data_IF_509413546819
#
_entry.id   IF_509413546819
#
_cell.length_a   1.000
_cell.length_b   1.000
_cell.length_c   1.000
_cell.angle_alpha   90.00
_cell.angle_beta   90.00
_cell.angle_gamma   90.00
#
_symmetry.space_group_name_H-M   'P 1'
#
loop_
_entity.id
_entity.type
_entity.pdbx_description
1 polymer ?
#
# COMPACT_ATOMS: atom_id res chain seq x y z
N UNK A 1 42.08 16.01 68.00
CA UNK A 1 41.63 16.18 66.40
C UNK A 1 40.33 17.00 66.26
N UNK A 2 40.08 17.60 67.23
CA UNK A 2 40.49 19.40 67.47
C UNK A 2 39.70 19.84 65.80
N UNK A 3 38.96 21.26 65.75
CA UNK A 3 38.29 21.75 67.00
C UNK A 3 37.59 22.88 65.74
N UNK A 4 36.31 23.33 66.70
CA UNK A 4 36.33 24.35 66.35
C UNK A 4 35.78 26.01 65.07
N UNK A 5 34.85 25.92 65.18
CA UNK A 5 34.66 27.80 65.25
C UNK A 5 34.89 28.63 63.99
N UNK A 6 34.07 29.13 63.21
CA UNK A 6 33.66 30.83 63.65
C UNK A 6 33.09 31.26 62.51
N UNK A 7 32.24 32.37 63.15
CA UNK A 7 30.89 33.09 62.45
C UNK A 7 31.93 34.39 61.53
N UNK A 8 31.35 34.48 60.62
CA UNK A 8 30.71 36.39 60.35
C UNK A 8 29.98 36.92 59.49
N UNK A 9 29.09 37.56 59.59
CA UNK A 9 28.02 38.07 58.71
C UNK A 9 28.75 39.40 57.91
N UNK A 10 27.85 39.66 56.51
CA UNK A 10 27.41 41.23 56.10
C UNK A 10 26.65 40.66 54.61
N UNK A 11 25.46 40.81 54.62
CA UNK A 11 24.65 42.11 54.30
C UNK A 11 25.07 42.19 52.47
N UNK A 12 24.46 42.63 51.80
CA UNK A 12 22.73 43.24 51.44
C UNK A 12 22.82 42.79 50.06
N UNK A 13 21.43 42.92 49.30
CA UNK A 13 20.27 43.00 49.60
C UNK A 13 19.42 42.97 48.32
N UNK A 14 17.73 42.85 48.42
CA UNK A 14 16.55 42.54 47.70
C UNK A 14 15.55 43.68 47.96
N UNK A 15 15.63 44.27 46.39
CA UNK A 15 15.00 45.43 46.21
C UNK A 15 13.68 45.20 45.67
N UNK A 16 12.54 44.80 46.49
CA UNK A 16 10.96 45.46 46.11
C UNK A 16 10.35 45.78 47.50
N UNK A 17 9.53 46.98 47.58
CA UNK A 17 8.73 47.08 48.67
C UNK A 17 7.55 46.58 48.45
N UNK A 18 6.74 45.83 48.98
CA UNK A 18 5.32 45.73 49.24
C UNK A 18 4.92 46.85 50.04
N UNK A 19 4.11 47.88 49.34
CA UNK A 19 3.12 48.70 50.46
C UNK A 19 1.74 48.13 50.79
N UNK A 20 2.06 47.89 52.11
CA UNK A 20 0.44 47.51 52.55
C UNK A 20 0.94 48.46 54.30
N UNK A 21 -0.77 49.60 53.73
CA UNK A 21 -0.83 49.69 55.53
C UNK A 21 -2.21 50.32 55.62
N UNK A 22 -2.95 50.39 56.25
CA UNK A 22 -3.91 50.56 57.08
C UNK A 22 -3.83 51.31 57.90
N UNK A 23 -5.13 52.12 58.00
CA UNK A 23 -5.92 52.96 59.60
C UNK A 23 -4.75 54.30 59.80
N UNK A 24 -4.91 55.46 60.13
CA UNK A 24 -6.62 56.06 60.29
C UNK A 24 -6.32 57.26 61.61
N UNK A 25 -6.95 58.69 60.90
CA UNK A 25 -8.07 59.11 61.83
C UNK A 25 -7.86 60.84 61.71
N UNK A 26 -8.92 61.85 61.80
CA UNK A 26 -9.53 62.90 62.14
C UNK A 26 -10.20 63.30 61.09
N UNK A 27 -11.39 63.80 61.21
CA UNK A 27 -12.51 64.13 61.80
C UNK A 27 -12.36 65.98 62.00
N UNK A 28 -13.63 66.65 60.82
CA UNK A 28 -14.75 66.92 61.85
C UNK A 28 -15.86 67.50 60.79
N UNK A 29 -16.89 67.59 61.30
CA UNK A 29 -18.20 68.48 60.71
C UNK A 29 -18.66 68.29 59.35
N UNK A 30 -19.98 67.47 59.43
CA UNK A 30 -21.34 67.06 59.31
C UNK A 30 -22.08 68.95 58.76
N UNK A 31 -22.67 68.72 57.52
CA UNK A 31 -23.56 68.99 57.10
C UNK A 31 -24.09 68.88 55.79
N UNK A 32 -24.88 67.93 55.56
CA UNK A 32 -25.92 67.70 53.99
C UNK A 32 -27.06 69.41 53.95
N UNK A 33 -27.40 69.44 52.80
CA UNK A 33 -28.37 68.98 52.09
C UNK A 33 -28.07 68.79 50.68
N UNK A 34 -29.16 67.79 50.38
CA UNK A 34 -29.84 67.73 49.33
C UNK A 34 -29.26 67.73 47.81
N UNK A 35 -30.24 66.29 47.76
CA UNK A 35 -30.14 65.85 46.11
C UNK A 35 -30.56 66.31 45.44
N UNK A 36 -30.16 67.33 43.71
CA UNK A 36 -30.87 67.24 42.55
C UNK A 36 -30.11 67.56 41.56
N UNK A 37 -29.80 67.06 40.50
CA UNK A 37 -29.05 67.54 38.93
C UNK A 37 -27.71 67.54 38.90
N UNK A 38 -26.70 66.82 38.85
CA UNK A 38 -25.91 67.01 38.11
C UNK A 38 -26.13 66.79 36.69
N UNK A 39 -26.13 68.15 35.61
CA UNK A 39 -25.44 68.63 34.79
C UNK A 39 -23.99 68.96 34.57
N UNK A 40 -23.76 67.60 34.81
CA UNK A 40 -22.24 67.73 34.16
C UNK A 40 -21.39 67.25 32.89
N UNK A 41 -21.18 67.51 32.03
CA UNK A 41 -19.75 67.31 30.88
C UNK A 41 -21.17 66.61 29.96
N UNK A 42 -20.67 67.04 28.79
CA UNK A 42 -20.97 65.58 27.66
C UNK A 42 -19.95 66.88 26.66
N UNK A 43 -18.80 67.39 27.06
CA UNK A 43 -17.75 67.42 26.26
C UNK A 43 -17.13 66.55 26.40
N UNK A 44 -17.22 64.90 25.96
CA UNK A 44 -16.31 63.57 26.35
C UNK A 44 -16.71 63.04 25.05
N UNK A 45 -15.50 63.16 23.92
CA UNK A 45 -15.15 62.72 22.85
C UNK A 45 -16.21 62.27 21.56
N UNK A 46 -16.47 63.07 21.10
CA UNK A 46 -16.94 62.65 19.03
C UNK A 46 -16.16 62.41 18.33
N UNK A 47 -14.61 62.08 19.14
CA UNK A 47 -13.14 61.83 18.24
C UNK A 47 -13.16 60.41 18.50
N UNK A 48 -14.17 59.39 18.63
CA UNK A 48 -13.56 58.33 18.67
C UNK A 48 -14.40 57.57 17.05
N UNK A 49 -14.02 58.03 16.38
CA UNK A 49 -13.72 58.02 14.53
C UNK A 49 -14.07 56.48 15.14
N UNK A 50 -15.07 55.27 15.24
CA UNK A 50 -15.23 53.63 15.02
C UNK A 50 -14.40 53.62 13.50
N UNK A 51 -13.24 52.98 13.95
CA UNK A 51 -12.85 52.46 12.84
C UNK A 51 -13.42 51.62 11.25
N UNK A 52 -12.99 52.08 10.08
CA UNK A 52 -14.44 51.18 9.38
C UNK A 52 -13.65 49.78 9.08
N UNK A 53 -14.88 49.29 9.06
CA UNK A 53 -14.49 47.81 8.73
C UNK A 53 -13.31 47.33 7.91
N UNK A 54 -12.79 48.09 7.66
CA UNK A 54 -11.77 47.87 6.81
C UNK A 54 -10.53 48.00 7.11
N UNK A 55 -10.30 49.06 7.75
CA UNK A 55 -9.06 49.59 9.35
C UNK A 55 -8.95 48.90 10.24
N UNK A 56 -10.45 47.92 10.45
CA UNK A 56 -10.14 47.12 11.62
C UNK A 56 -9.14 45.80 11.77
N UNK A 57 -10.02 45.30 9.93
CA UNK A 57 -9.41 44.53 9.34
C UNK A 57 -7.70 44.43 8.80
N UNK A 58 -7.16 46.01 8.85
CA UNK A 58 -5.85 45.54 9.01
C UNK A 58 -4.98 45.33 10.18
N UNK A 59 -5.81 45.46 11.14
CA UNK A 59 -4.90 45.10 12.57
C UNK A 59 -5.09 43.67 13.02
N UNK A 60 -6.23 43.10 12.41
CA UNK A 60 -6.70 41.53 12.90
C UNK A 60 -5.40 40.14 12.07
N UNK A 61 -4.86 39.90 13.51
CA UNK A 61 -3.67 38.53 13.49
C UNK A 61 -4.54 37.90 12.21
N UNK A 62 -3.13 37.71 11.45
CA UNK A 62 -3.65 36.43 10.49
C UNK A 62 -4.13 34.99 11.81
N UNK A 63 -4.32 34.07 10.58
CA UNK A 63 -4.58 32.80 11.12
C UNK A 63 -3.96 31.95 11.90
N UNK A 64 -2.65 32.01 11.32
CA UNK A 64 -0.98 31.77 11.43
C UNK A 64 -0.44 32.08 13.27
N UNK A 65 -0.65 34.14 12.85
CA UNK A 65 -0.34 34.72 14.25
C UNK A 65 -1.34 34.48 15.48
N UNK A 66 -2.21 34.16 15.01
CA UNK A 66 -3.78 33.59 16.76
C UNK A 66 -3.09 32.64 17.09
N UNK A 67 -2.84 31.36 15.77
CA UNK A 67 -2.75 29.99 16.52
C UNK A 67 -1.20 30.13 17.41
N UNK A 68 -0.69 30.93 16.67
CA UNK A 68 0.89 30.97 17.41
C UNK A 68 1.27 31.38 18.75
N UNK A 69 0.12 32.68 18.49
CA UNK A 69 -0.01 33.44 19.92
C UNK A 69 -0.64 32.59 21.31
N UNK A 70 -1.62 31.52 20.52
CA UNK A 70 -2.62 30.79 21.67
C UNK A 70 -1.27 30.00 22.28
N UNK A 71 -0.83 29.22 21.33
CA UNK A 71 0.43 28.26 21.75
C UNK A 71 1.28 28.83 22.62
N UNK A 72 1.54 29.59 22.70
CA UNK A 72 2.87 30.98 23.37
C UNK A 72 1.95 31.25 24.92
N UNK A 73 0.40 31.59 24.78
CA UNK A 73 -0.60 31.99 26.02
C UNK A 73 -0.31 30.80 26.69
N UNK A 74 -1.04 29.31 26.07
CA UNK A 74 -0.75 28.10 26.67
C UNK A 74 0.61 27.70 27.11
N UNK A 75 1.83 28.41 27.21
CA UNK A 75 2.74 27.99 27.38
C UNK A 75 3.89 27.02 27.10
N UNK A 76 2.59 26.24 25.68
CA UNK A 76 3.62 25.12 24.54
C UNK A 76 4.78 26.00 23.86
N UNK A 77 5.55 26.06 24.20
CA UNK A 77 6.96 27.08 23.23
C UNK A 77 8.02 25.83 22.67
N UNK A 78 7.95 24.39 22.84
CA UNK A 78 8.40 23.59 21.81
C UNK A 78 7.59 23.54 20.61
N UNK A 79 6.01 23.32 20.89
CA UNK A 79 5.40 23.10 20.01
C UNK A 79 5.08 24.23 18.83
N UNK A 80 5.06 25.92 19.71
CA UNK A 80 5.49 26.50 18.45
C UNK A 80 6.67 26.67 17.92
N UNK A 81 7.72 26.15 18.35
CA UNK A 81 9.39 26.22 17.55
C UNK A 81 9.39 25.18 16.50
N UNK A 82 8.24 24.00 16.72
CA UNK A 82 8.72 22.92 15.53
C UNK A 82 7.14 23.68 14.86
N UNK A 83 6.08 23.99 15.18
CA UNK A 83 5.19 24.77 14.26
C UNK A 83 5.69 25.86 13.39
N UNK A 84 6.84 26.19 13.83
CA UNK A 84 7.36 27.56 13.07
C UNK A 84 7.99 27.01 11.93
N UNK A 85 9.01 25.84 12.54
CA UNK A 85 10.03 25.97 11.78
C UNK A 85 9.27 24.80 10.50
N UNK A 86 8.09 23.88 10.72
CA UNK A 86 7.41 23.18 9.80
C UNK A 86 6.81 24.43 8.56
N UNK A 87 6.30 25.15 8.95
CA UNK A 87 5.91 26.47 8.52
C UNK A 87 6.65 27.39 7.55
N UNK A 88 7.78 27.62 8.04
CA UNK A 88 8.75 28.07 7.12
C UNK A 88 9.49 26.83 6.19
N UNK A 89 9.72 25.46 6.65
CA UNK A 89 10.16 24.89 5.44
C UNK A 89 8.90 24.81 4.73
N UNK A 90 8.01 24.23 4.64
CA UNK A 90 7.23 24.68 3.53
C UNK A 90 7.17 25.46 2.45
N UNK A 91 7.18 27.16 3.06
CA UNK A 91 7.72 28.29 2.23
C UNK A 91 8.83 28.06 1.34
N UNK A 92 9.73 27.65 2.08
CA UNK A 92 10.87 27.84 1.58
C UNK A 92 11.06 26.83 0.70
N UNK A 93 10.75 25.47 0.65
CA UNK A 93 10.31 24.28 -0.73
C UNK A 93 9.35 24.74 -1.70
N UNK A 94 8.58 25.58 -1.36
CA UNK A 94 7.64 25.62 -2.33
C UNK A 94 8.71 27.26 -3.22
N UNK A 95 9.05 27.84 -2.82
CA UNK A 95 10.10 29.18 -3.18
C UNK A 95 11.15 28.52 -4.31
N UNK A 96 11.87 27.20 -3.68
CA UNK A 96 12.52 26.53 -4.50
C UNK A 96 12.12 25.36 -5.59
N UNK A 97 10.87 25.08 -5.93
CA UNK A 97 10.13 24.51 -6.95
C UNK A 97 10.20 24.98 -8.09
N UNK A 98 10.36 24.46 -8.92
CA UNK A 98 10.68 24.74 -10.88
C UNK A 98 9.42 25.38 -10.94
N UNK A 99 9.53 26.22 -12.22
CA UNK A 99 8.26 26.94 -12.38
C UNK A 99 7.03 25.83 -12.85
N UNK A 100 7.57 24.71 -13.83
CA UNK A 100 6.53 23.85 -13.82
C UNK A 100 5.84 22.84 -13.29
N UNK A 101 6.30 22.90 -11.83
CA UNK A 101 5.73 22.35 -10.62
C UNK A 101 5.24 23.72 -9.99
N UNK A 102 5.46 24.61 -9.63
CA UNK A 102 5.13 25.67 -9.26
C UNK A 102 3.56 25.89 -9.75
N UNK A 103 3.40 25.77 -10.89
CA UNK A 103 1.93 26.08 -11.17
C UNK A 103 0.86 25.31 -10.52
N UNK A 104 1.09 23.82 -9.99
CA UNK A 104 0.25 23.41 -9.44
C UNK A 104 0.16 23.32 -7.54
N UNK A 105 2.02 23.90 -6.86
CA UNK A 105 1.41 24.03 -6.08
C UNK A 105 1.60 25.31 -5.66
N UNK A 106 1.46 26.44 -6.22
CA UNK A 106 0.81 28.23 -5.91
C UNK A 106 -0.30 28.07 -6.16
N UNK A 107 -1.44 26.98 -6.83
CA UNK A 107 -3.10 26.81 -6.91
C UNK A 107 -3.76 26.60 -5.41
N UNK A 108 -2.49 26.21 -4.76
CA UNK A 108 -3.27 25.72 -3.25
C UNK A 108 -2.65 26.69 -2.23
N UNK A 109 -3.75 26.81 -1.47
CA UNK A 109 -3.35 27.52 -0.19
C UNK A 109 -2.28 26.97 0.87
N UNK A 110 -1.56 27.62 1.48
CA UNK A 110 -0.41 27.71 2.80
C UNK A 110 -1.00 26.44 3.74
N UNK A 111 -0.26 25.71 4.67
CA UNK A 111 -0.86 25.28 5.86
C UNK A 111 -1.18 26.77 6.44
N UNK A 112 -0.81 28.15 6.48
CA UNK A 112 -0.84 28.77 7.31
C UNK A 112 -2.74 29.22 6.54
N UNK A 113 -2.70 29.13 5.89
CA UNK A 113 -4.09 29.45 5.40
C UNK A 113 -5.33 28.90 5.30
N UNK A 114 -4.96 27.93 5.66
CA UNK A 114 -6.01 26.09 5.83
C UNK A 114 -6.31 26.12 7.37
N UNK A 115 -7.78 26.83 7.45
CA UNK A 115 -7.85 26.63 9.16
C UNK A 115 -8.30 25.62 10.05
N UNK A 116 -8.31 25.14 9.51
CA UNK A 116 -9.35 23.69 9.96
C UNK A 116 -7.91 22.66 10.12
N UNK A 117 -6.75 22.46 9.16
CA UNK A 117 -5.61 22.26 9.77
C UNK A 117 -4.68 22.04 10.84
N UNK A 118 -4.74 24.02 10.30
CA UNK A 118 -3.69 24.32 11.38
C UNK A 118 -4.05 24.74 12.67
N UNK A 119 -5.56 24.38 12.86
CA UNK A 119 -6.32 24.15 14.39
C UNK A 119 -6.22 22.58 15.04
N UNK A 120 -5.95 21.61 14.05
CA UNK A 120 -5.54 20.68 14.20
C UNK A 120 -4.23 19.79 15.11
N UNK A 121 -3.63 20.75 13.72
CA UNK A 121 -2.08 20.77 13.93
C UNK A 121 -1.62 21.36 15.63
N UNK A 122 -2.12 22.42 15.66
CA UNK A 122 -2.17 23.31 17.02
C UNK A 122 -2.47 23.02 18.08
N UNK A 123 -3.89 21.76 18.16
CA UNK A 123 -4.40 21.34 19.45
C UNK A 123 -3.45 19.90 19.57
N UNK A 124 -3.32 19.19 18.39
CA UNK A 124 -2.74 18.20 19.19
C UNK A 124 -1.20 18.12 18.93
N UNK A 125 -0.24 18.59 18.58
CA UNK A 125 1.07 19.42 19.14
C UNK A 125 0.86 19.93 20.46
N UNK A 126 -0.02 20.70 20.91
CA UNK A 126 -0.24 21.21 22.71
C UNK A 126 -0.26 19.94 23.33
N UNK A 127 -1.42 19.24 22.77
CA UNK A 127 -1.76 17.89 23.82
C UNK A 127 -0.56 17.32 23.77
N UNK A 128 0.09 16.88 23.34
CA UNK A 128 1.11 16.39 22.79
C UNK A 128 2.65 16.82 23.37
N UNK A 129 2.75 17.83 23.48
CA UNK A 129 4.06 18.85 24.20
C UNK A 129 3.45 18.59 25.96
N UNK A 130 1.99 18.70 26.07
CA UNK A 130 1.53 18.52 27.63
C UNK A 130 1.68 17.18 28.43
N UNK A 131 1.30 16.08 27.31
CA UNK A 131 1.83 14.83 27.55
C UNK A 131 3.34 14.31 27.82
N UNK A 132 3.92 14.93 27.25
CA UNK A 132 5.85 15.07 27.40
C UNK A 132 5.51 15.94 28.95
N UNK A 133 5.66 16.66 29.02
CA UNK A 133 5.24 17.26 30.42
C UNK A 133 5.11 16.22 31.84
N UNK A 134 3.79 15.71 31.26
CA UNK A 134 3.32 14.70 32.49
C UNK A 134 4.28 13.48 32.73
N UNK A 135 5.14 13.06 31.76
CA UNK A 135 5.84 11.79 30.99
C UNK A 135 5.04 10.77 30.64
N UNK A 136 3.90 11.05 30.26
CA UNK A 136 3.23 10.14 29.64
C UNK A 136 3.45 10.06 27.96
N UNK A 137 4.79 9.25 27.98
CA UNK A 137 4.97 8.76 26.34
C UNK A 137 4.03 8.31 25.35
N UNK A 138 3.04 7.36 26.10
CA UNK A 138 1.96 6.54 24.51
C UNK A 138 0.98 7.92 24.61
N UNK A 139 0.54 8.69 25.09
CA UNK A 139 0.02 9.78 25.13
C UNK A 139 0.43 10.97 23.94
N UNK A 140 1.86 11.11 24.44
CA UNK A 140 1.84 11.95 23.13
C UNK A 140 2.12 11.35 21.79
N UNK A 141 2.39 9.66 21.48
CA UNK A 141 2.65 9.55 20.64
C UNK A 141 1.40 8.87 19.90
N UNK A 142 0.46 9.17 20.46
CA UNK A 142 -1.05 8.96 20.15
C UNK A 142 -1.27 10.18 19.77
N UNK A 143 -0.98 11.45 19.91
CA UNK A 143 -1.41 12.58 19.02
C UNK A 143 -0.62 12.89 17.99
N UNK A 144 0.75 12.29 18.17
CA UNK A 144 1.35 13.15 16.67
C UNK A 144 1.36 11.84 15.96
N UNK A 145 1.01 10.49 16.31
CA UNK A 145 0.38 9.26 15.57
C UNK A 145 -0.74 9.98 14.54
N UNK A 146 -1.55 10.62 15.29
CA UNK A 146 -3.15 10.73 15.10
C UNK A 146 -2.87 11.81 13.81
N UNK A 147 -1.76 12.75 14.09
CA UNK A 147 -1.18 13.92 13.18
C UNK A 147 -0.33 13.08 11.84
N UNK A 148 0.41 12.47 11.90
CA UNK A 148 0.72 11.62 11.21
C UNK A 148 -0.62 10.99 9.88
N UNK A 149 -0.97 10.67 10.60
CA UNK A 149 -2.38 9.93 9.78
C UNK A 149 -3.14 10.80 9.07
N UNK A 150 -4.08 11.74 9.96
CA UNK A 150 -4.23 13.11 9.71
C UNK A 150 -3.96 13.86 8.16
N UNK A 151 -2.42 13.25 7.97
CA UNK A 151 -1.66 14.59 6.47
C UNK A 151 -1.28 12.94 5.64
N UNK A 152 -2.43 12.14 5.24
CA UNK A 152 -2.81 11.21 4.62
C UNK A 152 -2.61 11.67 3.00
N UNK A 153 -2.65 12.77 2.53
CA UNK A 153 -3.22 12.83 1.23
C UNK A 153 -1.61 13.14 0.84
N UNK A 154 -1.29 12.97 -0.36
CA UNK A 154 0.30 12.84 -1.39
C UNK A 154 0.88 13.86 -0.87
N UNK A 155 0.36 14.92 -1.59
CA UNK A 155 0.94 16.50 -0.89
C UNK A 155 1.13 16.85 0.67
N UNK A 156 1.09 15.95 1.52
CA UNK A 156 1.20 16.26 2.72
C UNK A 156 2.21 14.82 3.67
N UNK A 157 2.55 13.97 2.76
CA UNK A 157 3.54 13.06 2.83
C UNK A 157 4.61 13.53 4.07
N UNK A 158 5.39 14.92 3.92
CA UNK A 158 6.26 15.74 4.25
C UNK A 158 6.02 15.87 5.76
N UNK A 159 4.83 16.24 5.84
CA UNK A 159 4.21 16.35 7.75
C UNK A 159 4.36 14.72 7.92
N UNK A 160 3.50 14.21 7.38
CA UNK A 160 3.22 13.00 7.60
C UNK A 160 4.33 12.19 8.47
N UNK A 161 5.42 11.85 7.45
CA UNK A 161 6.64 11.32 7.71
C UNK A 161 7.56 12.39 9.27
N UNK A 162 7.24 13.57 9.13
CA UNK A 162 7.98 14.66 10.20
C UNK A 162 7.21 13.76 11.41
N UNK A 163 5.86 13.69 11.41
CA UNK A 163 5.28 13.18 12.78
C UNK A 163 5.08 12.43 13.26
N UNK A 164 5.42 11.23 12.20
CA UNK A 164 5.92 9.55 12.61
C UNK A 164 7.02 9.36 13.09
N UNK A 165 8.13 9.86 12.75
CA UNK A 165 9.68 10.29 12.84
C UNK A 165 9.53 10.65 14.62
N UNK A 166 8.55 11.89 14.73
CA UNK A 166 8.47 12.45 16.30
C UNK A 166 8.48 11.42 16.89
N UNK A 167 7.29 9.99 17.20
CA UNK A 167 7.18 9.31 17.85
C UNK A 167 7.67 7.99 17.89
N UNK A 168 8.97 7.48 17.04
CA UNK A 168 9.51 6.56 16.70
C UNK A 168 11.00 6.66 17.05
N UNK A 169 11.40 8.15 17.43
CA UNK A 169 13.03 8.28 17.24
C UNK A 169 13.41 8.39 18.74
N UNK A 170 12.82 8.64 19.76
CA UNK A 170 13.13 8.21 21.30
C UNK A 170 13.42 7.07 21.46
N UNK A 171 14.80 6.83 21.51
CA UNK A 171 15.73 6.45 22.70
C UNK A 171 15.04 3.99 22.52
N UNK A 172 15.71 3.60 22.22
CA UNK A 172 16.08 1.71 22.16
C UNK A 172 15.20 1.12 23.75
N UNK A 173 14.47 1.00 23.89
CA UNK A 173 13.43 0.34 25.21
C UNK A 173 12.46 1.20 24.98
N UNK A 174 11.81 2.09 24.43
CA UNK A 174 10.39 2.13 24.94
C UNK A 174 9.43 1.89 23.76
N UNK A 175 8.63 0.50 23.56
CA UNK A 175 8.13 0.27 22.86
C UNK A 175 6.58 0.47 23.05
N UNK A 176 5.88 1.65 22.06
CA UNK A 176 4.78 1.04 22.83
C UNK A 176 3.19 1.29 21.04
N UNK A 177 2.23 0.96 21.50
CA UNK A 177 1.36 0.67 20.35
C UNK A 177 1.21 2.26 19.67
N UNK A 178 1.59 3.05 19.67
CA UNK A 178 1.20 3.94 18.15
C UNK A 178 2.62 4.10 18.23
N UNK A 179 3.82 3.99 18.62
CA UNK A 179 5.17 4.16 18.02
C UNK A 179 4.89 2.80 16.84
N UNK A 180 5.09 1.74 17.67
CA UNK A 180 5.26 0.79 16.54
C UNK A 180 4.19 1.17 15.37
N UNK A 181 2.80 1.58 15.59
CA UNK A 181 1.97 1.68 14.75
C UNK A 181 2.45 2.84 13.56
N UNK A 182 3.05 4.05 14.36
CA UNK A 182 3.78 4.87 13.42
C UNK A 182 4.45 4.71 12.64
N UNK A 183 5.59 3.56 12.74
CA UNK A 183 6.75 2.84 12.22
C UNK A 183 6.09 1.80 11.09
N UNK A 184 5.06 1.31 11.30
CA UNK A 184 4.42 0.68 9.95
C UNK A 184 3.99 2.13 8.96
N UNK A 185 3.47 2.46 9.25
CA UNK A 185 3.20 3.37 8.72
C UNK A 185 4.03 4.46 7.92
N UNK A 186 5.27 4.75 8.31
CA UNK A 186 6.39 5.17 7.72
C UNK A 186 7.27 4.14 6.50
N UNK A 187 6.91 2.26 6.91
CA UNK A 187 7.52 1.82 5.97
C UNK A 187 6.15 1.57 5.27
N UNK A 188 5.21 1.56 4.71
CA UNK A 188 4.67 2.09 3.98
C UNK A 188 4.21 3.19 3.03
N UNK A 189 4.72 4.71 3.51
CA UNK A 189 5.17 5.73 2.97
C UNK A 189 6.33 5.45 2.34
N UNK A 190 7.76 4.90 2.58
CA UNK A 190 8.57 4.73 2.20
C UNK A 190 8.77 4.36 1.02
N UNK A 191 7.77 2.86 0.94
CA UNK A 191 7.78 1.81 -0.02
C UNK A 191 7.26 2.59 -1.27
N UNK A 192 5.92 3.84 -0.80
CA UNK A 192 5.57 4.60 -1.76
C UNK A 192 6.74 5.58 -2.51
N UNK A 193 7.45 6.04 -1.51
CA UNK A 193 8.02 6.66 -2.55
C UNK A 193 9.43 6.27 -3.29
N UNK A 194 9.64 4.61 -3.12
CA UNK A 194 10.92 4.04 -3.59
C UNK A 194 12.66 3.75 -2.74
N UNK A 195 12.20 4.73 -1.45
CA UNK A 195 13.01 4.47 -0.64
C UNK A 195 13.12 3.28 0.09
N UNK A 196 13.85 1.94 -0.89
CA UNK A 196 13.24 0.43 -0.16
C UNK A 196 14.28 0.13 1.42
N UNK A 197 15.02 1.02 1.16
CA UNK A 197 15.98 0.63 2.75
C UNK A 197 15.61 1.23 3.68
N UNK A 198 15.61 2.52 4.12
CA UNK A 198 14.44 3.26 5.14
C UNK A 198 13.28 2.07 5.35
N UNK A 199 12.77 1.86 4.36
CA UNK A 199 11.21 1.28 4.94
C UNK A 199 11.99 -0.16 4.94
N UNK A 200 12.69 -0.64 4.51
CA UNK A 200 12.57 -1.81 5.08
C UNK A 200 13.10 -2.08 6.55
N UNK A 201 13.85 -1.00 6.94
CA UNK A 201 14.75 -0.71 8.09
C UNK A 201 13.20 -0.37 9.44
N UNK A 202 12.12 0.18 8.87
CA UNK A 202 10.97 0.65 9.64
C UNK A 202 10.43 -0.28 10.16
N UNK A 203 10.04 -1.13 8.76
CA UNK A 203 9.53 -2.65 8.78
C UNK A 203 10.12 -3.65 9.83
N UNK A 204 11.28 -3.76 9.85
CA UNK A 204 12.06 -4.90 10.45
C UNK A 204 11.89 -4.30 11.95
N UNK A 205 12.08 -3.11 12.51
CA UNK A 205 11.86 -2.32 13.87
C UNK A 205 10.16 -2.53 14.69
N UNK A 206 9.52 -2.20 13.30
CA UNK A 206 7.83 -2.72 14.04
C UNK A 206 8.02 -3.85 14.10
N UNK A 207 8.01 -4.90 13.85
CA UNK A 207 8.02 -6.43 13.61
C UNK A 207 8.62 -6.74 14.78
N UNK A 208 10.05 -6.21 15.00
CA UNK A 208 10.64 -7.05 16.39
C UNK A 208 9.86 -5.97 17.31
N UNK A 209 9.57 -5.01 18.09
CA UNK A 209 8.71 -4.12 18.87
C UNK A 209 7.60 -4.93 19.23
N UNK A 210 7.13 -5.49 17.70
CA UNK A 210 5.39 -5.90 17.98
C UNK A 210 5.11 -7.27 18.54
N UNK A 211 5.87 -7.82 18.31
CA UNK A 211 6.23 -9.24 18.74
C UNK A 211 6.45 -9.38 20.63
N UNK A 212 7.37 -7.99 21.02
CA UNK A 212 7.13 -8.06 22.45
C UNK A 212 5.91 -7.74 23.41
N UNK A 213 4.90 -6.86 22.25
CA UNK A 213 3.83 -6.34 22.97
C UNK A 213 2.70 -6.53 22.20
N UNK A 214 2.50 -7.80 21.63
CA UNK A 214 1.12 -8.21 21.00
C UNK A 214 0.23 -6.96 20.45
N UNK A 215 0.53 -5.77 19.78
CA UNK A 215 0.05 -4.66 19.78
C UNK A 215 -0.78 -5.13 18.51
N UNK A 216 -2.14 -4.46 18.38
CA UNK A 216 -3.08 -4.89 17.73
C UNK A 216 -3.55 -3.14 16.66
N UNK A 217 -3.46 -3.06 15.13
CA UNK A 217 -4.11 -1.44 14.99
C UNK A 217 -5.69 -1.77 14.75
N UNK A 218 -5.99 -0.18 14.78
CA UNK A 218 -7.30 0.17 14.53
C UNK A 218 -8.33 -0.79 13.80
N UNK A 219 -7.84 -1.45 13.19
CA UNK A 219 -8.98 -2.78 12.58
C UNK A 219 -9.37 -3.97 13.19
N UNK A 220 -8.05 -4.02 14.30
CA UNK A 220 -8.23 -5.19 15.25
C UNK A 220 -6.65 -5.87 14.67
N UNK A 221 -6.38 -5.84 13.71
CA UNK A 221 -5.21 -6.83 13.08
C UNK A 221 -3.52 -6.21 13.86
N UNK A 222 -3.22 -8.01 14.34
CA UNK A 222 -1.97 -7.80 14.63
C UNK A 222 -0.87 -6.51 14.10
N UNK A 223 -0.03 -5.64 14.77
CA UNK A 223 0.76 -5.20 13.78
C UNK A 223 1.81 -5.75 13.48
N UNK A 224 2.48 -6.36 13.82
CA UNK A 224 3.32 -7.95 13.13
C UNK A 224 3.26 -8.38 11.75
N UNK A 225 1.97 -8.55 11.78
CA UNK A 225 1.16 -9.12 10.85
C UNK A 225 1.51 -8.22 9.85
N UNK A 226 0.65 -6.98 9.61
CA UNK A 226 0.63 -6.24 8.69
C UNK A 226 1.93 -5.39 7.99
N UNK A 227 3.05 -5.50 9.38
CA UNK A 227 4.59 -5.32 8.63
C UNK A 227 5.26 -6.72 8.54
N UNK A 228 4.73 -7.62 8.48
CA UNK A 228 5.34 -8.67 7.44
C UNK A 228 4.85 -8.92 6.38
N UNK A 229 3.56 -8.34 5.92
CA UNK A 229 2.99 -7.84 4.98
C UNK A 229 3.89 -6.60 4.15
N UNK A 230 4.06 -5.82 4.83
CA UNK A 230 4.80 -4.99 4.08
C UNK A 230 6.30 -4.87 3.51
N UNK A 231 6.86 -5.88 4.57
CA UNK A 231 8.51 -6.27 4.95
C UNK A 231 8.47 -7.17 3.58
N UNK A 232 7.34 -8.05 3.08
CA UNK A 232 7.25 -8.71 2.20
C UNK A 232 7.40 -8.11 0.41
N UNK A 233 6.57 -6.95 0.68
CA UNK A 233 6.55 -5.94 -0.41
C UNK A 233 8.19 -5.35 -0.90
N UNK A 234 8.45 -4.85 0.31
CA UNK A 234 10.03 -4.37 0.00
C UNK A 234 10.97 -5.29 0.08
N UNK A 235 10.82 -6.13 -0.10
CA UNK A 235 11.50 -7.52 -0.50
C UNK A 235 11.91 -8.11 -1.99
N UNK A 236 9.98 -7.79 -2.66
CA UNK A 236 9.88 -7.93 -3.79
C UNK A 236 10.62 -7.11 -4.78
N UNK A 237 10.46 -5.61 -4.24
CA UNK A 237 10.77 -4.47 -5.10
C UNK A 237 12.87 -4.66 -4.57
N UNK A 238 13.54 -4.87 -3.92
CA UNK A 238 14.17 -4.35 -3.91
C UNK A 238 14.96 -5.88 -4.31
N UNK A 239 14.44 -6.99 -4.76
CA UNK A 239 15.02 -8.20 -5.69
C UNK A 239 14.74 -7.70 -6.84
N UNK A 240 13.95 -6.99 -8.06
CA UNK A 240 13.96 -6.35 -8.67
C UNK A 240 15.64 -5.66 -9.39
N UNK A 241 16.08 -4.96 -9.27
CA UNK A 241 17.23 -4.73 -9.24
C UNK A 241 18.49 -5.70 -9.92
N UNK A 242 18.36 -6.71 -8.61
CA UNK A 242 20.00 -7.49 -8.74
C UNK A 242 19.37 -8.70 -9.71
N UNK A 243 17.63 -8.86 -9.74
CA UNK A 243 17.21 -10.22 -10.88
C UNK A 243 17.43 -9.04 -12.37
N UNK A 244 17.98 -7.91 -12.47
CA UNK A 244 17.78 -7.23 -13.71
C UNK A 244 19.12 -7.50 -14.00
N UNK A 245 20.29 -7.00 -13.11
CA UNK A 245 21.79 -6.97 -13.23
C UNK A 245 22.36 -8.61 -13.45
N UNK A 246 21.35 -9.71 -13.66
CA UNK A 246 21.83 -11.31 -13.21
C UNK A 246 22.68 -11.17 -11.94
N UNK A 247 22.19 -11.03 -10.85
CA UNK A 247 22.67 -11.38 -9.56
C UNK A 247 21.75 -11.91 -9.08
N UNK A 248 21.72 -13.49 -9.70
CA UNK A 248 20.50 -14.20 -9.13
C UNK A 248 20.99 -14.58 -7.48
N UNK A 249 22.11 -14.69 -6.61
CA UNK A 249 22.32 -14.76 -5.51
C UNK A 249 21.60 -13.70 -4.49
N UNK A 250 22.00 -12.94 -5.14
CA UNK A 250 21.43 -11.77 -3.85
C UNK A 250 19.54 -11.55 -4.25
N UNK A 251 19.20 -11.60 -5.86
CA UNK A 251 17.78 -11.65 -5.95
C UNK A 251 17.00 -12.49 -4.60
N UNK A 252 17.53 -13.70 -5.28
CA UNK A 252 17.16 -15.45 -4.67
C UNK A 252 17.08 -14.95 -2.94
N UNK A 253 18.39 -14.23 -2.45
CA UNK A 253 18.47 -14.34 -1.02
C UNK A 253 17.32 -13.50 -0.27
N UNK A 254 16.70 -12.52 -0.95
CA UNK A 254 16.08 -11.25 -0.89
C UNK A 254 14.73 -11.94 -0.89
N UNK A 255 14.67 -12.54 -1.97
CA UNK A 255 12.68 -13.12 -2.83
C UNK A 255 12.75 -14.41 -1.49
N UNK A 256 13.29 -15.07 -0.97
CA UNK A 256 13.22 -16.07 -0.04
C UNK A 256 13.06 -15.48 1.52
N UNK A 257 13.56 -14.67 1.43
CA UNK A 257 13.29 -13.86 2.87
C UNK A 257 12.07 -12.64 2.79
N UNK A 258 11.82 -12.35 1.78
CA UNK A 258 9.97 -12.29 1.85
C UNK A 258 9.12 -12.87 1.34
N UNK A 259 9.15 -14.31 1.49
CA UNK A 259 8.63 -15.39 0.90
C UNK A 259 8.29 -15.73 2.74
N UNK A 260 9.21 -16.17 3.53
CA UNK A 260 9.22 -15.92 5.21
C UNK A 260 8.37 -15.38 5.59
N UNK A 261 8.81 -13.86 5.17
CA UNK A 261 7.29 -12.54 5.87
C UNK A 261 6.00 -13.21 5.19
N UNK A 262 5.78 -13.15 4.13
CA UNK A 262 4.77 -13.60 3.85
C UNK A 262 3.64 -14.29 4.22
N UNK A 263 4.56 -16.11 4.51
CA UNK A 263 4.18 -17.08 5.10
C UNK A 263 3.67 -16.72 7.01
N UNK A 264 4.13 -16.32 7.04
CA UNK A 264 4.37 -15.50 8.69
C UNK A 264 3.48 -14.49 8.95
N UNK A 265 2.66 -13.83 7.76
CA UNK A 265 1.85 -12.46 7.94
C UNK A 265 0.33 -13.55 7.86
N UNK A 266 0.03 -14.63 7.84
CA UNK A 266 -1.11 -15.37 7.82
C UNK A 266 -2.04 -15.23 6.82
N UNK A 267 -1.30 -14.56 5.61
CA UNK A 267 -2.11 -14.11 4.36
C UNK A 267 -1.82 -14.85 3.23
N UNK A 268 -2.96 -15.76 3.36
CA UNK A 268 -2.69 -17.07 2.01
C UNK A 268 -2.55 -16.12 0.48
N UNK A 269 -3.18 -15.01 0.11
CA UNK A 269 -2.90 -14.19 -0.95
C UNK A 269 -1.44 -14.10 -0.84
N UNK A 270 -1.19 -13.15 0.19
CA UNK A 270 0.23 -12.68 -0.10
C UNK A 270 1.12 -14.24 0.46
N UNK A 271 1.11 -15.40 0.25
CA UNK A 271 2.30 -16.44 0.28
C UNK A 271 2.09 -16.41 -0.72
N UNK A 272 0.82 -16.71 -1.38
CA UNK A 272 0.83 -17.15 -2.85
C UNK A 272 1.47 -16.60 -4.20
N UNK A 273 1.48 -14.87 -3.76
CA UNK A 273 2.19 -13.90 -4.37
C UNK A 273 3.74 -14.26 -4.47
N UNK A 274 3.86 -14.35 -3.20
CA UNK A 274 5.39 -14.32 -2.76
C UNK A 274 5.87 -16.00 -3.17
N UNK A 275 4.82 -17.14 -3.50
CA UNK A 275 5.77 -18.07 -4.20
C UNK A 275 5.53 -18.12 -5.54
N UNK A 276 4.56 -17.39 -6.27
CA UNK A 276 4.81 -16.85 -7.81
C UNK A 276 5.77 -15.94 -8.37
N UNK A 277 6.43 -15.19 -7.20
CA UNK A 277 7.47 -14.62 -7.58
C UNK A 277 8.97 -15.33 -7.40
N UNK A 278 9.48 -16.23 -6.42
CA UNK A 278 9.83 -17.12 -6.47
C UNK A 278 10.27 -18.34 -7.50
N UNK A 279 9.40 -18.68 -8.24
CA UNK A 279 8.76 -19.29 -9.15
C UNK A 279 9.61 -19.01 -10.22
N UNK A 280 9.35 -17.35 -10.52
CA UNK A 280 9.76 -16.90 -11.82
C UNK A 280 11.49 -16.53 -11.39
N UNK A 281 11.26 -16.28 -10.47
CA UNK A 281 13.22 -16.20 -9.92
C UNK A 281 13.96 -17.35 -10.41
N UNK A 282 13.16 -18.40 -9.78
CA UNK A 282 14.10 -19.53 -10.26
C UNK A 282 14.08 -20.41 -11.54
N UNK A 283 12.54 -19.91 -12.69
CA UNK A 283 12.73 -20.33 -13.96
C UNK A 283 13.83 -19.10 -14.35
N UNK A 284 13.79 -17.92 -14.33
CA UNK A 284 15.14 -16.95 -14.92
C UNK A 284 16.22 -17.98 -14.39
N UNK A 285 16.83 -18.46 -13.53
CA UNK A 285 17.75 -18.83 -13.67
C UNK A 285 18.39 -20.28 -14.29
N UNK A 286 17.24 -20.73 -14.27
CA UNK A 286 17.26 -22.06 -15.37
C UNK A 286 17.08 -23.15 -14.41
N UNK A 287 17.14 -23.12 -12.48
CA UNK A 287 16.47 -24.17 -11.72
C UNK A 287 15.41 -24.35 -12.04
N UNK A 288 14.40 -24.98 -13.07
CA UNK A 288 13.06 -25.54 -13.22
C UNK A 288 12.79 -26.46 -12.44
N UNK A 289 13.51 -27.20 -11.79
CA UNK A 289 12.91 -28.03 -10.67
C UNK A 289 12.00 -27.20 -9.63
N UNK A 290 12.91 -26.64 -9.03
CA UNK A 290 12.77 -25.63 -7.78
C UNK A 290 11.74 -24.76 -8.32
N UNK A 291 11.68 -24.08 -8.84
CA UNK A 291 10.50 -23.40 -10.02
C UNK A 291 9.09 -23.94 -9.84
N UNK A 292 9.00 -25.42 -10.37
CA UNK A 292 7.97 -26.08 -10.51
C UNK A 292 7.30 -26.04 -9.24
N UNK A 293 8.03 -26.85 -8.42
CA UNK A 293 8.21 -26.58 -6.42
C UNK A 293 7.39 -24.89 -6.35
N UNK A 294 7.41 -23.98 -6.35
CA UNK A 294 6.45 -23.22 -5.98
C UNK A 294 5.68 -22.63 -6.60
N UNK A 295 5.57 -22.80 -7.60
CA UNK A 295 4.51 -22.84 -8.80
C UNK A 295 3.51 -23.70 -8.59
N UNK A 296 3.87 -24.87 -8.29
CA UNK A 296 2.43 -25.78 -7.36
C UNK A 296 2.38 -25.41 -5.87
N UNK A 297 3.14 -24.93 -4.53
CA UNK A 297 2.68 -24.32 -3.51
C UNK A 297 1.71 -23.12 -3.80
N UNK A 298 2.15 -22.18 -5.02
CA UNK A 298 0.85 -20.91 -5.56
C UNK A 298 -0.51 -21.68 -6.04
N UNK A 299 -0.07 -22.58 -7.30
CA UNK A 299 -1.12 -23.00 -7.14
C UNK A 299 -2.19 -23.90 -6.61
N UNK A 300 -1.79 -24.54 -5.56
CA UNK A 300 -2.54 -24.92 -4.13
C UNK A 300 -3.06 -24.15 -3.35
N UNK A 301 -2.60 -23.06 -3.46
CA UNK A 301 -2.98 -21.80 -2.66
C UNK A 301 -4.38 -20.45 -3.65
N UNK A 302 -3.84 -20.94 -4.57
CA UNK A 302 -5.26 -20.39 -5.78
C UNK A 302 -6.63 -21.33 -5.71
N UNK A 303 -6.03 -22.81 -5.40
CA UNK A 303 -7.29 -23.42 -4.92
C UNK A 303 -8.09 -23.77 -4.44
N UNK A 304 -7.17 -23.02 -2.87
CA UNK A 304 -8.27 -23.36 -1.68
C UNK A 304 -8.63 -21.53 -1.50
N UNK A 305 -8.07 -20.28 -2.45
CA UNK A 305 -8.94 -19.32 -2.12
C UNK A 305 -10.32 -19.70 -3.72
N UNK A 306 -10.29 -20.55 -4.52
CA UNK A 306 -11.15 -20.77 -5.42
C UNK A 306 -10.49 -19.52 -6.15
N UNK A 307 -9.37 -19.30 -6.42
CA UNK A 307 -8.76 -17.95 -7.83
C UNK A 307 -8.71 -18.52 -8.80
N UNK A 308 -9.27 -18.35 -9.86
CA UNK A 308 -9.24 -19.57 -11.05
C UNK A 308 -8.15 -18.60 -12.05
N UNK A 309 -8.28 -17.10 -11.77
CA UNK A 309 -6.90 -16.68 -12.86
C UNK A 309 -5.78 -16.59 -12.17
N UNK A 310 -5.77 -17.16 -10.50
CA UNK A 310 -4.07 -17.78 -10.06
C UNK A 310 -3.63 -18.71 -10.46
N UNK A 311 -5.01 -19.82 -10.83
CA UNK A 311 -4.47 -20.97 -11.39
C UNK A 311 -3.85 -21.19 -12.69
N UNK A 312 -5.02 -20.57 -14.10
CA UNK A 312 -4.31 -20.90 -14.66
C UNK A 312 -2.31 -19.59 -15.26
N UNK A 313 -2.54 -18.88 -14.06
CA UNK A 313 -1.23 -18.26 -14.05
C UNK A 313 -0.17 -19.25 -13.57
N UNK A 314 0.01 -20.27 -12.35
CA UNK A 314 0.36 -21.22 -12.55
C UNK A 314 0.50 -21.97 -13.53
N UNK A 315 -0.39 -22.70 -14.05
CA UNK A 315 0.02 -23.53 -14.84
C UNK A 315 0.30 -23.13 -15.94
N UNK A 316 0.55 -21.75 -16.67
CA UNK A 316 1.15 -21.42 -17.59
C UNK A 316 2.57 -21.38 -17.74
N UNK A 317 2.84 -21.10 -16.05
CA UNK A 317 4.70 -20.65 -15.92
C UNK A 317 5.00 -22.14 -15.70
N UNK A 318 4.28 -23.21 -14.94
CA UNK A 318 4.88 -24.40 -15.04
C UNK A 318 5.10 -24.93 -16.37
N UNK A 319 4.22 -25.04 -17.48
CA UNK A 319 4.55 -25.17 -18.73
C UNK A 319 5.84 -24.74 -19.51
N UNK A 320 5.61 -23.55 -19.13
CA UNK A 320 6.68 -22.52 -19.93
C UNK A 320 7.98 -23.07 -19.22
N UNK A 321 8.40 -23.53 -17.73
CA UNK A 321 9.27 -24.12 -17.12
C UNK A 321 9.61 -25.38 -18.02
N UNK A 322 8.77 -26.71 -17.81
CA UNK A 322 8.94 -27.98 -18.63
C UNK A 322 9.15 -27.94 -20.06
N UNK A 323 8.46 -27.14 -20.91
CA UNK A 323 9.10 -26.51 -22.17
C UNK A 323 10.62 -26.12 -22.36
N UNK A 324 11.67 -25.30 -21.79
CA UNK A 324 12.61 -25.28 -21.46
C UNK A 324 12.95 -26.40 -21.02
N UNK A 325 12.91 -27.15 -20.18
CA UNK A 325 13.66 -28.49 -19.84
C UNK A 325 13.75 -29.40 -20.65
N UNK A 326 12.82 -29.38 -21.57
CA UNK A 326 12.29 -30.07 -22.48
C UNK A 326 11.79 -31.83 -22.30
N UNK A 327 11.21 -31.85 -20.74
CA UNK A 327 10.73 -32.87 -19.92
C UNK A 327 8.76 -32.38 -20.89
N UNK A 328 8.19 -33.09 -21.60
CA UNK A 328 7.02 -33.16 -22.29
C UNK A 328 6.41 -34.16 -21.29
N UNK A 329 6.44 -35.09 -20.94
CA UNK A 329 5.74 -36.07 -20.45
C UNK A 329 5.24 -35.54 -18.76
N UNK A 330 6.62 -34.85 -18.34
CA UNK A 330 5.95 -34.30 -17.11
C UNK A 330 5.21 -33.30 -17.34
N UNK A 331 5.42 -32.73 -18.13
CA UNK A 331 4.14 -31.23 -18.66
C UNK A 331 2.61 -31.88 -18.84
N UNK A 332 2.32 -33.04 -19.60
CA UNK A 332 1.67 -33.39 -20.11
C UNK A 332 0.38 -34.12 -18.34
N UNK A 333 1.55 -34.85 -17.57
CA UNK A 333 1.03 -35.17 -16.50
C UNK A 333 0.84 -34.16 -15.57
N UNK A 334 1.38 -33.29 -15.50
CA UNK A 334 0.72 -31.74 -14.41
C UNK A 334 -0.33 -31.52 -15.11
N UNK A 335 -0.63 -31.12 -16.08
CA UNK A 335 -1.75 -30.73 -17.05
C UNK A 335 -3.30 -31.73 -16.65
N UNK A 336 -2.66 -32.89 -16.78
CA UNK A 336 -3.69 -33.87 -16.85
C UNK A 336 -4.71 -34.11 -15.15
N UNK A 337 -3.59 -34.10 -14.30
CA UNK A 337 -3.65 -33.65 -12.87
C UNK A 337 -4.27 -31.98 -12.69
N UNK A 338 -4.23 -31.20 -13.60
CA UNK A 338 -5.21 -30.09 -13.76
C UNK A 338 -6.36 -30.29 -13.83
N UNK A 339 -6.82 -30.73 -15.10
CA UNK A 339 -7.97 -31.38 -15.55
C UNK A 339 -9.10 -32.05 -14.68
N UNK A 340 -7.94 -32.63 -14.05
CA UNK A 340 -8.97 -33.67 -13.09
C UNK A 340 -9.31 -32.59 -11.81
N UNK A 341 -8.54 -32.01 -11.15
CA UNK A 341 -8.62 -30.92 -10.15
C UNK A 341 -9.74 -29.80 -10.53
N UNK A 342 -9.60 -28.92 -11.53
CA UNK A 342 -10.37 -28.72 -12.23
C UNK A 342 -12.27 -28.82 -12.14
N UNK A 343 -12.15 -29.80 -13.17
CA UNK A 343 -13.43 -30.84 -13.39
C UNK A 343 -13.96 -31.21 -11.72
N UNK A 344 -12.78 -31.75 -10.55
CA UNK A 344 -13.86 -32.12 -9.44
C UNK A 344 -14.05 -30.47 -8.88
N UNK A 345 -13.83 -29.35 -8.81
CA UNK A 345 -14.05 -28.23 -8.14
C UNK A 345 -15.31 -27.87 -9.09
N UNK A 346 -15.46 -27.93 -10.27
CA UNK A 346 -16.33 -27.52 -10.78
C UNK A 346 -15.90 -25.63 -11.45
N UNK A 347 -14.66 -25.67 -11.99
CA UNK A 347 -13.96 -24.68 -12.08
C UNK A 347 -13.58 -24.37 -13.99
N UNK A 348 -15.35 -24.21 -14.35
CA UNK A 348 -15.00 -24.27 -15.80
C UNK A 348 -14.22 -23.73 -16.37
N UNK A 349 -13.88 -22.82 -16.57
CA UNK A 349 -12.95 -21.57 -17.04
C UNK A 349 -11.59 -22.24 -17.48
N UNK A 350 -11.21 -22.48 -16.12
CA UNK A 350 -9.59 -23.58 -15.95
C UNK A 350 -9.65 -24.62 -16.61
N UNK A 351 -10.25 -25.67 -16.52
CA UNK A 351 -10.71 -26.38 -16.98
C UNK A 351 -10.54 -26.56 -18.63
N UNK A 352 -11.31 -25.48 -19.08
CA UNK A 352 -11.34 -25.17 -21.04
C UNK A 352 -9.71 -24.94 -21.04
N UNK A 353 -9.16 -23.67 -20.24
CA UNK A 353 -7.74 -23.73 -20.89
C UNK A 353 -6.95 -24.69 -20.58
N UNK A 354 -7.24 -25.34 -19.62
CA UNK A 354 -6.20 -26.56 -19.05
C UNK A 354 -6.43 -27.68 -20.42
N UNK A 355 -7.60 -27.97 -20.89
CA UNK A 355 -7.73 -28.55 -22.02
C UNK A 355 -7.40 -28.63 -23.49
N UNK A 356 -7.41 -26.94 -23.69
CA UNK A 356 -6.43 -26.17 -24.41
C UNK A 356 -5.13 -26.00 -24.79
N UNK A 357 -4.40 -25.83 -23.52
CA UNK A 357 -2.99 -26.47 -23.21
C UNK A 357 -2.23 -27.41 -23.63
N UNK A 358 -3.34 -28.86 -23.10
CA UNK A 358 -2.84 -29.77 -23.46
C UNK A 358 -3.20 -30.36 -25.03
N UNK A 359 -4.27 -29.78 -25.50
CA UNK A 359 -3.91 -29.76 -26.58
C UNK A 359 -2.99 -29.37 -27.71
N UNK A 360 -2.71 -28.01 -26.92
CA UNK A 360 -1.39 -27.95 -27.96
C UNK A 360 0.40 -28.58 -27.59
N UNK A 361 0.45 -28.88 -26.01
CA UNK A 361 1.04 -29.63 -26.41
C UNK A 361 1.51 -31.01 -26.72
N UNK A 362 -0.09 -31.55 -26.86
CA UNK A 362 -0.19 -32.38 -27.84
C UNK A 362 0.07 -32.66 -29.78
N UNK A 363 -0.17 -31.19 -29.83
CA UNK A 363 -0.10 -30.67 -31.30
C UNK A 363 1.89 -30.72 -31.12
N UNK A 364 2.37 -29.73 -30.39
CA UNK A 364 3.71 -30.38 -30.35
C UNK A 364 4.53 -31.11 -30.67
N UNK A 365 3.99 -32.52 -30.07
CA UNK A 365 4.55 -33.87 -30.11
C UNK A 365 4.31 -34.29 -30.85
N UNK A 366 3.68 -34.15 -31.93
CA UNK A 366 2.81 -34.49 -33.23
C UNK A 366 1.53 -35.71 -32.72
N UNK A 367 1.06 -35.62 -31.53
CA UNK A 367 -0.14 -36.39 -31.82
C UNK A 367 -1.20 -35.87 -31.44
N UNK A 368 -1.80 -35.47 -32.89
CA UNK A 368 -3.07 -34.65 -33.32
C UNK A 368 -3.95 -35.00 -32.81
N UNK A 369 -4.33 -36.62 -32.84
CA UNK A 369 -5.73 -36.93 -32.75
C UNK A 369 -5.79 -37.15 -30.87
N UNK A 370 -4.60 -36.76 -30.18
CA UNK A 370 -5.23 -36.70 -28.64
C UNK A 370 -5.23 -35.28 -28.65
N UNK A 371 -4.16 -34.31 -29.30
CA UNK A 371 -4.68 -33.00 -29.17
C UNK A 371 -6.10 -32.79 -29.58
N UNK A 372 -6.91 -32.99 -30.54
CA UNK A 372 -8.24 -32.90 -31.30
C UNK A 372 -9.34 -33.07 -29.95
N UNK A 373 -8.93 -34.50 -29.56
CA UNK A 373 -9.89 -34.71 -28.70
C UNK A 373 -10.07 -33.51 -27.17
N UNK A 374 -8.66 -32.81 -26.86
CA UNK A 374 -8.36 -32.04 -25.84
C UNK A 374 -8.88 -31.03 -26.22
N UNK A 375 -8.98 -30.18 -27.21
CA UNK A 375 -9.19 -29.17 -27.92
C UNK A 375 -10.82 -29.14 -28.38
N UNK A 376 -12.01 -30.40 -28.80
CA UNK A 376 -12.84 -30.36 -28.59
C UNK A 376 -13.66 -30.17 -27.18
N UNK A 377 -12.94 -30.88 -26.15
CA UNK A 377 -13.21 -30.89 -24.76
C UNK A 377 -13.23 -30.28 -24.15
N UNK A 378 -11.99 -28.53 -24.42
CA UNK A 378 -11.92 -26.97 -23.73
C UNK A 378 -13.27 -26.51 -24.73
N UNK A 379 -13.73 -26.89 -25.92
CA UNK A 379 -14.63 -26.11 -26.43
C UNK A 379 -15.52 -26.41 -25.90
N UNK A 380 -16.18 -27.63 -25.63
CA UNK A 380 -17.73 -28.34 -25.00
C UNK A 380 -17.22 -27.22 -23.47
N UNK A 381 -16.47 -27.24 -23.03
CA UNK A 381 -16.61 -26.53 -21.42
C UNK A 381 -16.59 -25.22 -21.72
N UNK A 382 -16.10 -24.61 -22.75
CA UNK A 382 -16.30 -23.15 -23.37
C UNK A 382 -17.87 -22.62 -23.68
N UNK A 383 -18.29 -23.73 -24.32
CA UNK A 383 -20.03 -23.20 -24.15
C UNK A 383 -20.75 -23.03 -23.45
N UNK A 384 -20.61 -24.04 -22.49
CA UNK A 384 -20.80 -24.36 -20.56
C UNK A 384 -20.61 -23.01 -19.87
N UNK A 385 -19.36 -22.22 -20.12
CA UNK A 385 -19.23 -21.12 -19.51
C UNK A 385 -19.70 -19.68 -20.28
N UNK A 386 -20.83 -19.64 -20.91
CA UNK A 386 -20.43 -18.51 -22.22
C UNK A 386 -20.02 -17.25 -21.90
N UNK A 387 -18.21 -17.61 -21.83
CA UNK A 387 -17.44 -16.49 -22.40
C UNK A 387 -17.22 -16.97 -23.79
N UNK A 388 -17.54 -15.77 -25.05
CA UNK A 388 -17.48 -15.92 -25.98
C UNK A 388 -16.23 -15.61 -26.47
N UNK A 389 -15.20 -15.31 -25.97
CA UNK A 389 -13.75 -14.64 -26.14
C UNK A 389 -12.82 -16.19 -26.08
N UNK A 390 -13.41 -17.40 -25.07
CA UNK A 390 -12.67 -18.67 -25.07
C UNK A 390 -13.49 -19.45 -25.86
N UNK A 391 -14.24 -18.83 -26.32
CA UNK A 391 -15.71 -20.39 -26.97
C UNK A 391 -14.77 -19.55 -28.30
N UNK A 392 -14.23 -18.69 -28.95
CA UNK A 392 -13.52 -18.26 -30.23
C UNK A 392 -12.20 -18.96 -30.53
N UNK A 393 -11.35 -18.90 -29.41
CA UNK A 393 -10.44 -19.18 -29.36
C UNK A 393 -10.13 -20.70 -29.15
N UNK A 394 -10.88 -21.08 -28.70
CA UNK A 394 -11.15 -22.72 -28.25
C UNK A 394 -11.70 -23.59 -29.63
N UNK A 395 -12.92 -22.56 -30.61
CA UNK A 395 -12.93 -22.91 -32.02
C UNK A 395 -11.68 -22.75 -33.12
N UNK A 396 -10.73 -21.66 -33.01
CA UNK A 396 -10.06 -21.76 -33.80
C UNK A 396 -9.09 -22.74 -33.88
N UNK A 397 -8.65 -23.30 -32.45
CA UNK A 397 -7.70 -24.29 -32.23
C UNK A 397 -8.26 -25.77 -32.53
N UNK A 398 -9.64 -26.17 -32.30
CA UNK A 398 -10.15 -27.21 -33.14
C UNK A 398 -9.80 -27.26 -34.63
N UNK A 399 -10.34 -26.07 -34.96
CA UNK A 399 -10.29 -25.78 -36.35
C UNK A 399 -8.59 -26.56 -37.19
N UNK A 400 -7.78 -25.31 -36.42
CA UNK A 400 -6.24 -25.83 -36.54
C UNK A 400 -6.06 -27.49 -36.35
N UNK A 401 -6.18 -27.98 -35.14
CA UNK A 401 -6.28 -29.20 -34.76
C UNK A 401 -6.56 -30.33 -35.77
N UNK A 402 -7.69 -30.05 -36.48
CA UNK A 402 -8.33 -30.94 -37.29
C UNK A 402 -7.89 -30.62 -38.86
N UNK A 403 -7.39 -29.34 -39.53
CA UNK A 403 -6.19 -29.39 -40.69
C UNK A 403 -5.50 -29.92 -40.49
N UNK A 404 -4.61 -30.30 -39.20
CA UNK A 404 -3.39 -30.51 -39.11
C UNK A 404 -3.24 -32.24 -39.56
N UNK A 405 -4.14 -32.40 -38.05
CA UNK A 405 -4.73 -33.98 -38.77
C UNK A 405 -4.88 -34.75 -39.95
N UNK A 406 -5.94 -34.01 -40.96
CA UNK A 406 -5.85 -34.10 -42.27
C UNK A 406 -4.77 -34.00 -42.74
N UNK A 407 -3.94 -33.11 -42.80
CA UNK A 407 -2.99 -32.95 -43.67
C UNK A 407 -1.63 -34.07 -43.20
N UNK A 408 -2.32 -34.43 -42.55
CA UNK A 408 -1.27 -35.82 -42.30
C UNK A 408 -1.48 -37.25 -42.57
N UNK A 409 -2.66 -37.18 -42.54
CA UNK A 409 -3.53 -38.49 -43.10
C UNK A 409 -3.41 -38.31 -44.67
N UNK A 410 -3.90 -37.25 -45.53
CA UNK A 410 -3.82 -37.71 -46.51
C UNK A 410 -2.77 -36.57 -47.18
N UNK A 411 -1.79 -35.79 -46.50
CA UNK A 411 -0.23 -35.35 -47.46
C UNK A 411 0.03 -36.06 -48.73
N UNK A 412 0.60 -37.21 -47.94
CA UNK A 412 1.31 -38.29 -49.07
C UNK A 412 0.18 -38.50 -49.75
N UNK A 413 -1.17 -38.63 -49.84
CA UNK A 413 -2.04 -39.06 -50.94
C UNK A 413 -2.01 -37.48 -52.11
N UNK A 414 -2.08 -36.56 -51.63
CA UNK A 414 -1.74 -35.06 -52.28
C UNK A 414 -0.68 -34.93 -52.97
N UNK A 415 0.51 -35.54 -52.92
CA UNK A 415 2.08 -35.46 -53.15
C UNK A 415 2.18 -36.19 -54.25
N UNK A 416 1.54 -37.43 -54.03
CA UNK A 416 1.75 -39.02 -54.39
C UNK A 416 0.79 -38.88 -56.07
N UNK A 417 -0.40 -38.24 -55.92
CA UNK A 417 -1.27 -37.93 -57.36
C UNK A 417 -1.27 -39.48 -57.86
N UNK A 418 -1.64 -40.50 -57.31
CA UNK A 418 -1.70 -41.76 -57.87
C UNK A 418 -2.99 -42.44 -57.87
N UNK A 419 -3.62 -43.26 -58.71
CA UNK A 419 -4.83 -43.63 -59.21
C UNK A 419 -5.54 -43.89 -57.59
N UNK A 420 -4.84 -44.74 -56.60
CA UNK A 420 -5.39 -45.17 -55.55
C UNK A 420 -5.67 -43.71 -54.72
N UNK A 421 -4.36 -42.72 -54.58
CA UNK A 421 -4.76 -41.56 -54.05
C UNK A 421 -5.56 -40.99 -54.24
N UNK A 422 -5.98 -40.80 -55.53
CA UNK A 422 -6.94 -40.09 -55.92
C UNK A 422 -8.57 -40.72 -55.91
N UNK A 423 -8.48 -41.95 -55.79
CA UNK A 423 -9.78 -42.68 -55.25
C UNK A 423 -9.79 -42.20 -53.72
N UNK A 424 -9.10 -42.15 -52.08
CA UNK A 424 -9.25 -42.21 -51.36
C UNK A 424 -9.48 -40.41 -50.91
N UNK A 425 -8.82 -39.43 -51.83
CA UNK A 425 -9.23 -38.41 -51.04
C UNK A 425 -10.36 -38.25 -52.40
N UNK A 426 -11.09 -38.56 -53.26
CA UNK A 426 -12.66 -38.46 -53.55
C UNK A 426 -13.57 -39.05 -52.55
N UNK A 427 -13.00 -40.29 -51.84
CA UNK A 427 -13.87 -40.73 -50.91
C UNK A 427 -14.08 -39.76 -49.85
N UNK A 428 -13.16 -39.38 -49.33
CA UNK A 428 -12.81 -38.12 -47.99
C UNK A 428 -13.87 -36.99 -48.77
N UNK A 429 -13.98 -36.51 -49.74
CA UNK A 429 -14.16 -34.92 -50.30
C UNK A 429 -16.39 -35.72 -50.50
N UNK A 430 -15.79 -36.66 -50.33
CA UNK A 430 -17.81 -36.99 -50.64
C UNK A 430 -18.27 -37.30 -49.15
N UNK A 431 -17.52 -37.86 -48.43
CA UNK A 431 -18.27 -37.84 -47.26
C UNK A 431 -18.26 -36.90 -46.05
N UNK A 432 -17.19 -35.67 -46.41
CA UNK A 432 -17.55 -34.37 -45.86
C UNK A 432 -18.52 -33.42 -45.96
N UNK A 433 -19.32 -33.56 -47.19
CA UNK A 433 -19.59 -33.20 -47.75
C UNK A 433 -21.58 -33.57 -47.04
N UNK A 434 -20.95 -34.76 -46.38
CA UNK A 434 -22.91 -35.06 -46.00
C UNK A 434 -22.53 -35.12 -44.39
N UNK A 435 -21.52 -35.01 -44.04
CA UNK A 435 -21.16 -33.94 -42.34
C UNK A 435 -21.59 -32.78 -42.41
N UNK A 436 -21.33 -32.27 -43.45
CA UNK A 436 -21.28 -30.89 -43.86
C UNK A 436 -22.97 -30.30 -43.76
N UNK A 437 -23.82 -31.33 -44.28
CA UNK A 437 -25.26 -31.20 -44.50
C UNK A 437 -26.39 -31.54 -43.57
N UNK A 438 -25.44 -32.60 -42.40
CA UNK A 438 -26.04 -33.08 -41.35
C UNK A 438 -26.25 -31.91 -40.08
N UNK A 439 -24.59 -31.21 -40.31
CA UNK A 439 -24.40 -30.09 -39.36
C UNK A 439 -25.62 -28.89 -39.33
N UNK A 440 -25.56 -28.61 -40.84
CA UNK A 440 -26.63 -27.28 -41.23
C UNK A 440 -27.84 -27.37 -40.73
N UNK A 441 -28.52 -28.67 -40.91
CA UNK A 441 -29.99 -29.44 -40.07
C UNK A 441 -30.04 -29.05 -38.83
N UNK A 442 -29.36 -29.04 -38.17
CA UNK A 442 -29.21 -29.48 -36.59
C UNK A 442 -28.92 -27.78 -35.96
N UNK A 443 -28.29 -27.07 -37.00
CA UNK A 443 -28.51 -25.16 -36.33
C UNK A 443 -29.71 -24.88 -36.88
N UNK A 444 -30.49 -25.66 -38.19
CA UNK A 444 -31.74 -24.83 -38.20
C UNK A 444 -32.89 -25.35 -37.57
N UNK A 445 -32.44 -25.99 -36.44
CA UNK A 445 -33.97 -26.43 -35.90
C UNK A 445 -33.33 -25.75 -34.30
N UNK A 446 -32.50 -25.37 -34.17
CA UNK A 446 -32.55 -24.54 -32.16
C UNK A 446 -32.63 -23.05 -32.45
#
# INVERSE_FOLDING_TARGET
MDAAAAAKRRRAGSLLPEVTSKRGRSSQNRAKPDNESLHTSSEWDESAQVASKREIALFRNSLKQNVCVRMLQEGNHRSFSELFYLLQAERDRRAAAEPSSALSSELRPLLEEQREKLETVRLHMCEAEQAERTGSWPAMCEHRLFLGQFFSAPEDQLLSLHFFHSCADREQGRSSRPATEARACMAELYLQQGELEEARQQAELCIRQAEDGGWLDLSGRPLRLRARQTLWRIYDQLAVAPMDAANYSEALELLHKGYSMATESDDKQIEGEAAHRLGLAYQRTGDHNTAKKFFNTYMQICVTMNDAGGIGKAYKAMAKSMESEGNMEETIRCLEELVHITRINGLLHNLADACLLLGNIYCTTSHYIRALEFFIQGYEVSCETGDVSLQQKAQVLVARARAQSLLGTYGADVVSASPGALRRLLVWKNTRETLGAQSRLHRAES
#
